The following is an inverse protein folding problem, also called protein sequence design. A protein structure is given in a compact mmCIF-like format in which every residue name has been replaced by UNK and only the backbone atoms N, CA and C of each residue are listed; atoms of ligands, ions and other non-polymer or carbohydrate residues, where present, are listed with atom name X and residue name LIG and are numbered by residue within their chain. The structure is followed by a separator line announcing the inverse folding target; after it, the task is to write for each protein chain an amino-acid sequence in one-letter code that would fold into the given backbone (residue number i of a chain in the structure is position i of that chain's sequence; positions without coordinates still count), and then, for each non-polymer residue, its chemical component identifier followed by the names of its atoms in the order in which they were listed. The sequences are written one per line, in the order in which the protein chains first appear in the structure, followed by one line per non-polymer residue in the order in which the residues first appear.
data_IF_734417969463
#
_entry.id   IF_734417969463
#
_cell.length_a   1.000
_cell.length_b   1.000
_cell.length_c   1.000
_cell.angle_alpha   90.00
_cell.angle_beta   90.00
_cell.angle_gamma   90.00
#
_symmetry.space_group_name_H-M   'P 1'
#
loop_
_entity.id
_entity.type
_entity.pdbx_description
1 polymer ?
#
# COMPACT_ATOMS: atom_id res chain seq x y z
N UNK A 1 -10.31 8.08 -38.67
CA UNK A 1 -9.53 8.98 -37.63
C UNK A 1 -9.82 9.60 -36.19
N UNK A 2 -10.89 9.97 -36.31
CA UNK A 2 -11.19 10.64 -34.67
C UNK A 2 -11.55 9.04 -33.85
N UNK A 3 -12.19 8.07 -34.11
CA UNK A 3 -12.49 7.24 -33.32
C UNK A 3 -11.26 5.97 -32.94
N UNK A 4 -10.07 6.15 -33.59
CA UNK A 4 -9.09 5.56 -33.22
C UNK A 4 -8.27 6.70 -32.41
N UNK A 5 -8.62 7.55 -32.23
CA UNK A 5 -7.64 8.46 -31.34
C UNK A 5 -8.20 8.62 -30.38
N UNK A 6 -9.95 8.06 -29.85
CA UNK A 6 -10.11 8.01 -28.74
C UNK A 6 -10.32 6.62 -28.43
N UNK A 7 -9.94 5.88 -29.15
CA UNK A 7 -9.03 4.39 -28.12
C UNK A 7 -8.18 4.09 -27.79
N UNK A 8 -7.71 5.05 -28.37
CA UNK A 8 -5.95 5.16 -27.80
C UNK A 8 -6.04 5.88 -26.63
N UNK A 9 -6.78 6.96 -26.54
CA UNK A 9 -6.69 7.78 -24.91
C UNK A 9 -7.51 6.95 -24.17
N UNK A 10 -8.50 5.53 -24.39
CA UNK A 10 -8.72 5.49 -23.24
C UNK A 10 -7.69 4.23 -22.71
N UNK A 11 -7.03 3.43 -23.93
CA UNK A 11 -5.97 2.73 -23.18
C UNK A 11 -5.62 3.21 -22.64
N UNK A 12 -4.70 4.91 -22.80
CA UNK A 12 -3.88 5.18 -21.84
C UNK A 12 -4.01 5.94 -20.05
N UNK A 13 -5.43 5.33 -19.65
CA UNK A 13 -5.85 5.35 -18.62
C UNK A 13 -4.72 4.70 -17.16
N UNK A 14 -4.25 5.63 -16.39
CA UNK A 14 -3.02 5.93 -15.62
C UNK A 14 -3.27 4.30 -15.08
N UNK A 15 -2.68 3.91 -14.63
CA UNK A 15 -2.60 2.14 -13.66
C UNK A 15 -2.04 3.19 -12.29
N UNK A 16 -2.98 3.92 -11.71
CA UNK A 16 -3.13 3.64 -10.35
C UNK A 16 -2.42 2.89 -10.26
N UNK A 17 -1.18 3.12 -9.39
CA UNK A 17 -0.87 1.68 -8.57
C UNK A 17 -1.32 1.67 -7.32
N UNK A 18 -2.03 0.65 -7.25
CA UNK A 18 -2.67 0.25 -5.92
C UNK A 18 -1.53 0.24 -4.73
N UNK A 19 -1.47 1.32 -4.07
CA UNK A 19 -0.50 1.20 -3.05
C UNK A 19 -0.73 -0.01 -2.52
N UNK A 20 0.15 -0.81 -2.08
CA UNK A 20 0.03 -2.17 -1.29
C UNK A 20 -0.24 -1.31 0.02
N UNK A 21 -1.49 -2.19 0.58
CA UNK A 21 -1.64 -1.42 2.04
C UNK A 21 -1.85 -1.94 3.06
N UNK A 22 -0.56 -3.71 2.80
CA UNK A 22 0.12 -4.26 3.81
C UNK A 22 2.02 -4.46 3.23
N UNK A 23 2.59 -5.13 3.36
CA UNK A 23 3.89 -5.66 3.31
C UNK A 23 4.43 -6.92 3.19
N UNK A 24 4.80 -7.56 2.76
CA UNK A 24 4.87 -9.09 2.44
C UNK A 24 6.66 -9.43 3.65
N UNK A 25 6.73 -9.72 4.70
CA UNK A 25 8.01 -10.03 5.06
C UNK A 25 8.86 -11.24 4.26
N UNK A 26 8.30 -11.67 3.41
CA UNK A 26 9.41 -12.94 2.35
C UNK A 26 9.40 -11.98 0.53
N UNK A 27 9.00 -11.05 0.78
CA UNK A 27 9.15 -9.83 -0.90
C UNK A 27 9.61 -8.56 -0.43
N UNK A 28 9.49 -8.23 0.97
CA UNK A 28 9.81 -6.86 1.45
C UNK A 28 11.48 -6.35 1.46
N UNK A 29 11.48 -4.86 1.40
CA UNK A 29 13.10 -4.55 1.24
C UNK A 29 13.71 -4.90 2.61
N UNK A 30 14.82 -5.57 2.95
CA UNK A 30 15.63 -6.14 4.16
C UNK A 30 15.26 -5.29 4.90
N UNK A 31 15.13 -3.74 5.07
CA UNK A 31 14.85 -2.82 5.73
C UNK A 31 13.56 -2.51 6.72
N UNK A 32 12.87 -3.31 5.90
CA UNK A 32 11.76 -3.61 6.89
C UNK A 32 11.55 -5.30 7.87
N UNK A 33 12.64 -5.56 7.68
CA UNK A 33 12.72 -6.90 8.61
C UNK A 33 11.55 -7.69 8.62
N UNK A 34 11.30 -8.71 9.25
CA UNK A 34 9.91 -9.91 9.07
C UNK A 34 8.82 -9.32 9.41
N UNK A 35 9.08 -7.87 9.81
CA UNK A 35 7.64 -7.59 10.32
C UNK A 35 6.30 -6.78 9.33
N UNK A 36 5.24 -7.38 9.29
CA UNK A 36 3.63 -7.05 8.45
C UNK A 36 3.37 -5.73 8.80
N UNK A 37 4.13 -4.77 7.73
CA UNK A 37 3.75 -3.45 7.91
C UNK A 37 2.61 -2.95 7.14
N UNK A 38 1.27 -2.63 8.23
CA UNK A 38 -0.42 -2.02 7.57
C UNK A 38 0.23 -1.20 7.86
N UNK A 39 -0.24 -0.12 6.79
CA UNK A 39 -0.61 1.48 6.14
C UNK A 39 -1.47 1.74 6.33
N UNK A 40 -2.76 1.42 6.76
CA UNK A 40 -4.15 1.59 7.85
C UNK A 40 -3.96 1.65 9.01
N UNK A 41 -4.24 2.64 9.93
CA UNK A 41 -3.63 2.57 11.12
C UNK A 41 -5.31 2.08 11.70
N UNK A 42 -6.60 2.29 10.96
CA UNK A 42 -8.10 1.39 11.16
C UNK A 42 -7.72 -0.36 11.24
N UNK A 43 -6.91 -0.59 10.31
CA UNK A 43 -6.92 -1.93 10.01
C UNK A 43 -5.95 -2.29 11.68
N UNK A 44 -5.13 -1.78 11.91
CA UNK A 44 -3.90 -2.16 12.85
C UNK A 44 -4.75 -2.31 14.07
N UNK A 45 -5.72 -1.36 14.54
CA UNK A 45 -6.50 -1.30 15.51
C UNK A 45 -7.14 -2.65 15.93
N UNK A 46 -8.13 -2.63 14.85
CA UNK A 46 -9.17 -4.38 14.72
C UNK A 46 -8.15 -5.32 14.83
N UNK A 47 -7.25 -5.43 14.22
CA UNK A 47 -5.66 -6.49 14.55
C UNK A 47 -5.56 -6.82 15.74
N UNK A 48 -4.71 -5.88 16.40
CA UNK A 48 -4.09 -5.21 17.92
C UNK A 48 -5.71 -5.72 19.20
N UNK A 49 -6.51 -5.23 18.57
CA UNK A 49 -8.04 -5.67 19.33
C UNK A 49 -8.00 -7.13 19.39
N UNK A 50 -8.33 -7.91 18.27
CA UNK A 50 -8.44 -9.05 18.04
C UNK A 50 -7.32 -10.00 18.41
N UNK A 51 -6.21 -9.47 18.18
CA UNK A 51 -4.83 -10.37 18.91
C UNK A 51 -4.67 -10.06 20.25
N UNK A 52 -4.77 -8.96 21.16
CA UNK A 52 -4.37 -8.96 22.13
C UNK A 52 -3.62 -8.11 21.90
N UNK A 53 -2.86 -7.72 21.22
CA UNK A 53 -1.34 -6.76 21.22
C UNK A 53 -1.14 -5.64 21.17
N UNK A 54 -0.15 -4.77 21.58
CA UNK A 54 -0.02 -3.83 21.45
C UNK A 54 0.10 -3.47 20.03
N UNK A 55 -0.37 -1.64 19.87
CA UNK A 55 0.05 -1.40 18.69
C UNK A 55 1.70 -0.08 18.76
N UNK A 56 2.64 -0.59 17.41
CA UNK A 56 3.73 0.10 17.35
C UNK A 56 3.52 0.51 15.90
N UNK A 57 3.58 2.15 15.91
CA UNK A 57 3.12 3.06 14.85
C UNK A 57 4.63 4.12 14.77
N UNK A 58 4.83 3.65 13.39
CA UNK A 58 5.93 4.22 12.64
C UNK A 58 6.19 5.54 11.81
N UNK A 59 5.91 6.27 12.26
CA UNK A 59 5.92 7.75 11.59
C UNK A 59 7.17 7.97 10.88
N UNK A 60 7.00 7.90 9.41
CA UNK A 60 8.10 8.18 8.34
C UNK A 60 7.65 9.33 7.93
N UNK A 61 8.98 10.44 7.95
CA UNK A 61 9.13 11.63 6.68
C UNK A 61 8.74 11.01 5.51
N UNK A 62 7.73 11.46 4.79
CA UNK A 62 7.97 11.11 3.06
C UNK A 62 8.98 12.36 2.41
N UNK A 63 9.87 12.12 2.07
CA UNK A 63 10.53 13.43 1.30
C UNK A 63 9.79 13.78 0.09
N UNK A 64 9.18 15.20 0.08
CA UNK A 64 8.47 16.09 -0.35
C UNK A 64 9.34 17.61 -0.95
#
# INVERSE_FOLDING_TARGET
MAKLIALMLLLAAPMHAAEAETTDPETQPAELGSVHWYRNVDTGIELATEQGKPIFLQFQEVPG
#
